data_IF_520766219084
#
_entry.id   IF_520766219084
#
_cell.length_a   1.000
_cell.length_b   1.000
_cell.length_c   1.000
_cell.angle_alpha   90.00
_cell.angle_beta   90.00
_cell.angle_gamma   90.00
#
_symmetry.space_group_name_H-M   'P 1'
#
loop_
_entity.id
_entity.type
_entity.pdbx_description
1 polymer ?
#
# COMPACT_ATOMS: atom_id res chain seq x y z
N UNK A 1 8.31 0.10 4.81
CA UNK A 1 7.17 0.94 3.80
C UNK A 1 7.62 0.25 2.49
N UNK A 2 6.85 -0.46 1.80
CA UNK A 2 7.23 -0.66 0.32
C UNK A 2 6.43 0.17 -1.01
N UNK A 3 6.72 1.09 -1.27
CA UNK A 3 5.81 1.19 -2.36
C UNK A 3 6.05 0.55 -3.48
N UNK A 4 4.72 -0.21 -3.98
CA UNK A 4 5.17 -0.78 -4.98
C UNK A 4 4.54 0.02 -6.74
N UNK A 5 5.86 0.77 -6.61
CA UNK A 5 6.11 1.38 -7.84
C UNK A 5 6.06 0.68 -9.14
N UNK A 6 4.92 1.41 -10.09
CA UNK A 6 5.14 1.27 -11.28
C UNK A 6 6.28 0.90 -11.94
N UNK A 7 7.04 -0.69 -11.95
CA UNK A 7 7.78 -0.49 -12.89
C UNK A 7 8.14 -1.87 -13.26
N UNK A 8 7.57 -1.99 -14.27
CA UNK A 8 6.93 -3.84 -14.89
C UNK A 8 5.70 -4.20 -14.41
N UNK A 9 4.59 -4.01 -15.17
CA UNK A 9 3.40 -4.57 -14.91
C UNK A 9 3.18 -5.66 -14.46
N UNK A 10 2.53 -6.25 -13.65
CA UNK A 10 1.98 -7.92 -13.58
C UNK A 10 1.11 -7.96 -14.40
N UNK A 11 1.21 -7.63 -15.53
CA UNK A 11 -0.07 -7.88 -16.57
C UNK A 11 0.27 -8.77 -17.45
N UNK A 12 1.32 -9.85 -17.07
CA UNK A 12 1.78 -11.33 -17.85
C UNK A 12 2.24 -11.85 -16.50
N UNK A 13 1.83 -11.50 -15.42
CA UNK A 13 2.53 -12.33 -14.14
C UNK A 13 1.31 -12.78 -13.68
N UNK A 14 0.63 -11.74 -13.78
CA UNK A 14 -1.14 -12.53 -13.33
C UNK A 14 -2.05 -12.85 -14.47
N UNK A 15 -3.04 -13.70 -14.39
CA UNK A 15 -4.39 -14.22 -14.62
C UNK A 15 -5.12 -13.06 -14.65
N UNK A 16 -5.28 -12.31 -14.05
CA UNK A 16 -6.31 -11.16 -14.01
C UNK A 16 -5.72 -9.94 -13.77
N UNK A 17 -5.30 -8.81 -14.69
CA UNK A 17 -4.99 -7.91 -14.67
C UNK A 17 -5.74 -6.79 -13.19
N UNK A 18 -5.50 -5.71 -13.35
CA UNK A 18 -6.01 -4.46 -12.64
C UNK A 18 -7.48 -4.05 -13.32
N UNK A 19 -8.90 -3.98 -12.89
CA UNK A 19 -9.12 -3.58 -11.34
C UNK A 19 -9.23 -5.43 -10.47
N UNK A 20 -8.95 -6.30 -11.01
CA UNK A 20 -8.98 -7.82 -10.31
C UNK A 20 -7.57 -7.86 -9.09
N UNK A 21 -7.64 -8.53 -7.80
CA UNK A 21 -6.79 -8.27 -6.68
C UNK A 21 -5.15 -8.87 -7.18
N UNK A 22 -5.46 -9.50 -7.91
CA UNK A 22 -4.35 -10.86 -8.45
C UNK A 22 -2.65 -10.05 -8.01
N UNK A 23 -2.61 -8.58 -8.76
CA UNK A 23 -1.45 -8.40 -8.65
C UNK A 23 -0.83 -7.89 -7.82
N UNK A 24 -1.91 -6.97 -6.50
CA UNK A 24 -1.41 -6.62 -5.24
C UNK A 24 -1.28 -7.99 -4.13
N UNK A 25 -2.03 -9.06 -4.42
CA UNK A 25 -1.75 -10.61 -3.81
C UNK A 25 -0.67 -11.12 -4.35
N UNK A 26 -0.21 -11.39 -5.51
CA UNK A 26 1.17 -11.83 -6.00
C UNK A 26 2.59 -11.28 -5.44
N UNK A 27 2.34 -9.65 -5.63
CA UNK A 27 3.00 -8.84 -4.75
C UNK A 27 3.27 -8.58 -3.22
N UNK A 28 2.46 -9.03 -2.32
CA UNK A 28 2.43 -9.18 -1.12
C UNK A 28 3.09 -11.20 -0.98
N UNK A 29 2.55 -11.88 -1.77
CA UNK A 29 3.29 -12.99 -1.81
C UNK A 29 4.70 -13.31 -2.02
N UNK A 30 4.64 -12.90 -2.99
CA UNK A 30 6.32 -12.29 -3.55
C UNK A 30 7.57 -11.63 -1.80
N UNK A 31 6.72 -10.90 -1.64
CA UNK A 31 7.26 -9.88 -0.13
C UNK A 31 6.81 -10.98 1.10
N UNK A 32 5.82 -11.81 0.99
CA UNK A 32 5.77 -12.98 2.48
C UNK A 32 5.06 -11.81 3.15
N UNK A 33 4.53 -10.98 2.95
CA UNK A 33 3.68 -10.44 3.70
C UNK A 33 2.16 -10.18 3.65
N UNK A 34 1.14 -10.56 4.28
CA UNK A 34 0.08 -10.50 4.02
C UNK A 34 -0.60 -9.24 3.34
N UNK A 35 -1.58 -9.39 2.60
CA UNK A 35 -1.46 -7.80 1.17
C UNK A 35 -2.37 -6.98 2.19
N UNK A 36 -3.05 -7.61 3.49
CA UNK A 36 -4.43 -6.43 4.53
C UNK A 36 -2.97 -6.15 5.60
N UNK A 37 -1.96 -6.30 5.60
CA UNK A 37 -0.97 -5.62 6.40
C UNK A 37 0.01 -4.75 5.63
N UNK A 38 -0.05 -4.62 4.30
CA UNK A 38 0.38 -3.35 3.24
C UNK A 38 -0.34 -2.42 3.00
N UNK A 39 0.36 -0.96 2.83
CA UNK A 39 0.08 -0.26 2.88
C UNK A 39 1.03 0.35 1.36
N UNK A 40 -0.38 0.63 0.54
CA UNK A 40 -0.03 0.78 -1.45
C UNK A 40 -0.77 2.28 -1.18
N UNK A 41 0.58 2.92 -2.59
CA UNK A 41 0.29 4.67 -2.59
C UNK A 41 -0.43 3.86 -4.45
N UNK A 42 -1.43 4.86 -4.70
CA UNK A 42 -2.11 4.70 -5.94
C UNK A 42 -2.65 6.01 -6.64
N UNK A 43 -2.23 6.16 -8.04
CA UNK A 43 -2.81 7.40 -8.59
C UNK A 43 -4.37 7.43 -9.59
N UNK A 44 -4.28 6.14 -10.21
CA UNK A 44 -5.55 5.65 -10.68
C UNK A 44 -6.66 4.97 -9.95
N UNK A 45 -7.82 4.69 -10.74
CA UNK A 45 -8.83 4.33 -10.61
C UNK A 45 -9.54 2.93 -9.99
N UNK A 46 -8.34 1.92 -10.78
CA UNK A 46 -8.26 0.82 -11.57
C UNK A 46 -7.05 0.29 -10.71
N UNK A 47 -6.03 0.82 -10.09
CA UNK A 47 -5.25 0.57 -9.14
C UNK A 47 -5.59 0.30 -7.54
N UNK A 48 -6.44 1.84 -7.68
CA UNK A 48 -7.25 1.59 -5.86
C UNK A 48 -8.00 0.78 -5.93
N UNK A 49 -8.54 0.09 -7.13
CA UNK A 49 -10.38 -1.20 -6.54
C UNK A 49 -9.10 -2.09 -6.39
N UNK A 50 -7.84 -2.22 -7.35
CA UNK A 50 -7.66 -3.92 -7.42
C UNK A 50 -6.80 -3.44 -5.71
N UNK A 51 -6.05 -2.89 -5.13
CA UNK A 51 -5.01 -2.61 -3.94
C UNK A 51 -6.46 -3.21 -3.02
N UNK A 52 -6.99 -2.34 -2.90
CA UNK A 52 -8.15 -2.43 -2.15
C UNK A 52 -9.17 -3.65 -2.04
N UNK A 53 -9.20 -4.54 -3.12
CA UNK A 53 -10.12 -5.33 -3.36
C UNK A 53 -8.78 -6.60 -2.99
N UNK A 54 -7.63 -6.43 -2.81
CA UNK A 54 -6.85 -7.59 -2.11
C UNK A 54 -6.35 -7.41 -0.72
N UNK A 55 -7.07 -6.41 -0.07
CA UNK A 55 -7.00 -5.84 1.32
C UNK A 55 -6.21 -4.77 2.14
N UNK A 56 -5.37 -4.24 0.81
CA UNK A 56 -4.11 -3.59 1.38
C UNK A 56 -4.82 -1.75 1.80
N UNK A 57 -4.21 -1.39 2.72
CA UNK A 57 -4.34 -0.11 3.39
C UNK A 57 -3.87 0.77 1.66
N UNK A 58 -4.91 1.34 1.41
CA UNK A 58 -5.30 1.93 -0.21
C UNK A 58 -4.66 3.45 0.25
N UNK A 59 -3.71 4.16 -0.13
CA UNK A 59 -3.15 5.16 0.11
C UNK A 59 -3.24 5.95 -1.70
N UNK A 60 -4.60 6.94 -1.91
CA UNK A 60 -4.63 7.57 -3.12
C UNK A 60 -3.59 9.00 -3.26
N UNK A 61 -3.10 8.85 -4.54
CA UNK A 61 -2.26 10.08 -4.90
C UNK A 61 -2.84 10.74 -5.60
N UNK A 62 -2.57 12.66 -5.74
CA UNK A 62 -3.58 13.22 -6.72
C UNK A 62 -4.71 13.67 -5.59
N UNK A 63 -5.94 14.06 -6.49
CA UNK A 63 -6.84 14.40 -5.89
C UNK A 63 -7.93 13.22 -5.36
N UNK A 64 -9.21 13.76 -4.74
CA UNK A 64 -10.43 13.14 -3.36
C UNK A 64 -11.21 12.27 -4.80
N UNK A 65 -10.77 11.80 -5.95
CA UNK A 65 -11.66 11.21 -6.85
C UNK A 65 -11.23 9.97 -6.73
N UNK A 66 -10.25 9.20 -5.98
CA UNK A 66 -9.62 7.98 -5.66
C UNK A 66 -10.47 7.73 -4.30
N UNK A 67 -11.36 8.71 -3.68
CA UNK A 67 -11.85 8.04 -2.33
C UNK A 67 -13.22 6.53 -3.08
N UNK A 68 -14.17 7.35 -3.66
CA UNK A 68 -15.34 6.33 -3.94
C UNK A 68 -14.73 5.62 -4.01
N UNK A 69 -13.40 4.98 -4.45
CA UNK A 69 -12.97 3.70 -5.36
C UNK A 69 -12.44 2.95 -4.17
N UNK A 70 -12.30 3.47 -2.83
CA UNK A 70 -12.19 2.79 -1.57
C UNK A 70 -10.52 2.90 -0.96
N UNK A 71 -10.22 4.15 -1.80
CA UNK A 71 -8.80 4.79 -1.09
C UNK A 71 -9.03 4.71 0.25
N UNK A 72 -8.24 4.72 1.33
CA UNK A 72 -8.52 5.24 3.01
C UNK A 72 -8.52 6.80 2.81
N UNK A 73 -7.55 7.06 1.87
CA UNK A 73 -6.96 8.69 2.22
C UNK A 73 -6.76 9.25 1.08
N UNK A 74 -6.28 10.14 0.58
CA UNK A 74 -5.82 10.87 -0.09
C UNK A 74 -4.83 11.77 -0.08
N UNK A 75 -3.54 11.72 -0.69
CA UNK A 75 -2.60 12.90 -0.59
C UNK A 75 -2.47 14.26 -2.30
N UNK A 76 -1.96 15.01 -1.99
CA UNK A 76 -1.96 15.53 -3.52
C UNK A 76 -0.57 15.21 -3.72
N UNK A 77 0.37 15.09 -2.85
CA UNK A 77 1.32 14.50 -3.45
C UNK A 77 2.52 14.13 -2.18
N UNK A 78 3.79 13.42 -2.10
CA UNK A 78 4.28 13.08 -1.01
C UNK A 78 5.11 13.81 -0.41
N UNK A 79 5.14 15.62 -0.82
CA UNK A 79 6.18 16.52 -0.05
C UNK A 79 5.57 16.48 1.35
N UNK A 80 4.39 15.81 1.92
CA UNK A 80 3.79 15.84 2.83
C UNK A 80 3.69 15.03 3.71
N UNK A 81 4.19 13.99 3.06
CA UNK A 81 4.46 13.08 3.91
C UNK A 81 5.53 12.86 4.64
N UNK A 82 5.94 12.25 6.12
CA UNK A 82 6.59 12.34 6.69
C UNK A 82 6.97 10.85 7.63
N UNK A 83 8.04 9.92 7.59
CA UNK A 83 8.41 8.32 7.99
C UNK A 83 8.84 8.90 9.43
N UNK A 84 8.64 8.75 10.67
CA UNK A 84 9.07 8.87 11.94
C UNK A 84 9.73 7.56 12.45
N UNK A 85 10.70 7.31 13.20
CA UNK A 85 11.11 6.30 14.07
C UNK A 85 10.17 6.47 15.16
N UNK A 86 9.35 5.51 15.66
CA UNK A 86 8.92 4.71 16.74
C UNK A 86 9.27 3.94 17.54
N UNK A 87 10.32 4.36 18.50
CA UNK A 87 11.87 3.24 19.13
C UNK A 87 12.14 2.72 18.11
N UNK A 88 12.65 1.33 18.35
CA UNK A 88 13.63 0.55 17.71
C UNK A 88 12.98 -0.24 16.79
N UNK A 89 11.65 -0.67 16.74
CA UNK A 89 10.98 -1.41 15.69
C UNK A 89 9.48 -1.20 15.25
N UNK A 90 9.48 0.29 15.27
CA UNK A 90 8.24 0.69 14.64
C UNK A 90 8.54 2.02 13.47
N UNK A 91 7.98 1.79 12.64
CA UNK A 91 7.98 3.36 11.80
C UNK A 91 6.12 3.60 11.59
N UNK A 92 6.18 4.91 11.74
CA UNK A 92 5.00 5.96 11.57
C UNK A 92 5.17 6.52 9.97
N UNK A 93 4.34 6.29 9.59
CA UNK A 93 3.32 7.26 7.80
C UNK A 93 2.77 8.33 8.78
N UNK A 94 3.39 9.46 8.72
CA UNK A 94 2.42 10.56 9.06
C UNK A 94 2.17 11.13 7.86
N UNK A 95 0.26 11.40 7.06
CA UNK A 95 0.18 11.87 6.20
C UNK A 95 -0.69 13.27 5.88
N UNK A 96 -1.25 13.33 7.14
CA UNK A 96 -1.91 14.77 7.92
C UNK A 96 -1.61 14.68 9.39
N UNK A 97 -1.51 15.55 10.02
CA UNK A 97 -1.69 15.49 11.72
C UNK A 97 -2.75 14.75 11.89
N UNK A 98 -3.74 14.54 11.59
CA UNK A 98 -5.16 13.68 12.03
C UNK A 98 -4.60 12.11 11.55
N UNK A 99 -4.07 11.76 10.31
CA UNK A 99 -3.99 10.43 9.84
C UNK A 99 -2.23 9.90 9.79
N UNK A 100 -2.52 8.96 10.39
CA UNK A 100 -0.92 8.05 10.50
C UNK A 100 -1.22 6.62 10.67
N UNK A 101 -0.12 6.00 10.11
CA UNK A 101 -0.13 4.01 9.90
C UNK A 101 1.11 4.18 10.56
N UNK A 102 0.83 3.76 11.15
CA UNK A 102 1.57 3.13 12.46
C UNK A 102 1.91 1.73 11.77
N UNK A 103 3.67 0.86 11.30
CA UNK A 103 3.80 -0.20 10.98
C UNK A 103 5.04 -0.39 11.79
N UNK A 104 4.83 -1.80 12.16
CA UNK A 104 5.62 -2.40 12.86
C UNK A 104 7.16 -3.00 11.63
N UNK A 105 8.13 -3.35 12.16
CA UNK A 105 8.98 -3.96 10.98
C UNK A 105 9.18 -5.29 11.44
N UNK A 106 8.72 -6.10 10.63
CA UNK A 106 9.21 -7.22 10.87
C UNK A 106 11.06 -8.01 10.42
N UNK A 107 11.35 -8.43 11.43
CA UNK A 107 12.87 -8.76 11.34
C UNK A 107 13.01 -10.19 10.55
N UNK A 108 13.81 -10.88 9.63
CA UNK A 108 14.28 -11.71 8.88
C UNK A 108 13.76 -13.39 9.50
N UNK A 109 13.64 -13.16 10.80
CA UNK A 109 13.16 -14.54 12.06
C UNK A 109 11.62 -14.12 12.41
N UNK A 110 10.72 -13.48 12.59
CA UNK A 110 9.40 -13.38 12.78
C UNK A 110 8.76 -14.59 11.74
N UNK A 111 9.11 -14.82 10.84
CA UNK A 111 8.39 -15.66 9.84
C UNK A 111 7.89 -16.96 10.38
N UNK A 112 8.11 -17.28 11.66
CA UNK A 112 7.60 -18.64 12.11
C UNK A 112 6.63 -18.49 13.86
N UNK A 113 5.33 -18.01 13.77
CA UNK A 113 4.31 -18.48 14.48
C UNK A 113 3.08 -18.53 13.95
#
# INVERSE_FOLDING_TARGET
MYIIRNGRGFGGDVARGKPHPDPYLLAAARLGIPANETVVFEDSRSEVTSAVAAGAYCVGSGGDDLLPYGAMLTIPDFRGVCVVAEGDSARVLLFTPEHCVQMEMYLEGDKEK
#
